data_IF_932184844559
#
_entry.id   IF_932184844559
#
_cell.length_a   1.000
_cell.length_b   1.000
_cell.length_c   1.000
_cell.angle_alpha   90.00
_cell.angle_beta   90.00
_cell.angle_gamma   90.00
#
_symmetry.space_group_name_H-M   'P 1'
#
loop_
_entity.id
_entity.type
_entity.pdbx_description
1 polymer ?
#
# COMPACT_ATOMS: atom_id res chain seq x y z
N UNK A 1 -8.05 1.62 5.58
CA UNK A 1 -6.85 1.41 6.60
C UNK A 1 -7.07 0.27 7.66
N UNK A 2 -8.16 -0.18 8.45
CA UNK A 2 -8.31 -1.22 9.15
C UNK A 2 -8.52 -2.29 8.74
N UNK A 3 -9.74 -2.28 7.93
CA UNK A 3 -10.27 -3.35 7.34
C UNK A 3 -9.15 -3.99 6.15
N UNK A 4 -8.37 -3.15 5.37
CA UNK A 4 -7.23 -3.46 4.94
C UNK A 4 -6.43 -4.14 5.63
N UNK A 5 -5.45 -3.65 6.83
CA UNK A 5 -4.86 -4.37 7.56
C UNK A 5 -5.64 -5.80 8.17
N UNK A 6 -7.02 -5.97 8.52
CA UNK A 6 -7.51 -7.37 8.61
C UNK A 6 -7.29 -7.95 7.80
N UNK A 7 -7.35 -7.76 6.15
CA UNK A 7 -7.48 -8.54 5.30
C UNK A 7 -6.09 -8.96 5.46
N UNK A 8 -5.03 -8.57 5.04
CA UNK A 8 -3.61 -8.90 5.32
C UNK A 8 -3.59 -9.94 6.15
N UNK A 9 -3.90 -9.75 7.64
CA UNK A 9 -3.75 -10.34 8.94
C UNK A 9 -4.52 -11.79 8.21
N UNK A 10 -5.77 -11.38 7.63
CA UNK A 10 -6.56 -13.10 8.05
C UNK A 10 -6.60 -13.92 6.57
N UNK A 11 -6.27 -13.14 5.06
CA UNK A 11 -5.71 -13.92 4.36
C UNK A 11 -4.78 -13.91 4.09
N UNK A 12 -3.71 -13.61 4.34
CA UNK A 12 -2.43 -13.63 3.88
C UNK A 12 -1.74 -14.48 5.74
N UNK A 13 -2.12 -14.42 6.39
CA UNK A 13 -1.57 -15.53 7.70
C UNK A 13 -0.67 -14.25 8.33
N UNK A 14 -0.68 -12.89 8.48
CA UNK A 14 0.84 -12.16 8.69
C UNK A 14 0.22 -11.66 10.26
N UNK A 15 1.78 -12.06 11.06
CA UNK A 15 1.50 -11.39 12.39
C UNK A 15 1.69 -10.39 12.44
N UNK A 16 0.60 -9.89 12.65
CA UNK A 16 0.37 -8.40 13.42
C UNK A 16 1.14 -7.62 14.09
N UNK A 17 2.32 -8.02 14.57
CA UNK A 17 2.92 -7.28 15.26
C UNK A 17 4.57 -6.84 14.49
N UNK A 18 4.20 -7.24 13.49
CA UNK A 18 4.90 -7.21 12.03
C UNK A 18 4.64 -5.60 11.53
N UNK A 19 3.60 -5.54 12.06
CA UNK A 19 2.62 -4.46 10.99
C UNK A 19 2.78 -2.83 12.01
N UNK A 20 3.25 -1.95 10.55
CA UNK A 20 3.97 -1.11 11.35
C UNK A 20 3.39 0.19 10.63
N UNK A 21 2.40 1.21 11.15
CA UNK A 21 1.66 2.35 10.96
C UNK A 21 2.52 3.54 9.63
N UNK A 22 1.87 4.53 8.92
CA UNK A 22 2.42 5.30 8.49
C UNK A 22 3.01 6.60 9.69
N UNK A 23 1.71 6.09 10.49
CA UNK A 23 1.90 7.43 12.24
C UNK A 23 3.66 7.27 12.59
N UNK A 24 3.40 5.56 12.67
CA UNK A 24 4.83 4.97 13.35
C UNK A 24 6.10 5.53 12.41
N UNK A 25 6.07 5.32 11.44
CA UNK A 25 6.86 5.36 10.60
C UNK A 25 7.45 7.20 10.47
N UNK A 26 6.42 7.88 10.49
CA UNK A 26 6.49 9.18 10.69
C UNK A 26 7.46 9.59 11.86
N UNK A 27 6.75 8.81 12.92
CA UNK A 27 7.34 9.34 14.30
C UNK A 27 8.94 8.76 14.21
N UNK A 28 9.69 7.77 13.34
CA UNK A 28 10.32 7.75 13.57
C UNK A 28 11.39 8.37 12.40
N UNK A 29 10.63 9.22 11.72
CA UNK A 29 12.10 10.25 10.65
C UNK A 29 11.98 11.39 11.47
N UNK A 30 11.54 11.58 13.00
CA UNK A 30 11.75 13.07 13.81
C UNK A 30 11.03 14.09 12.83
N UNK A 31 10.85 15.33 13.57
CA UNK A 31 9.96 16.64 13.31
C UNK A 31 10.60 17.48 12.13
N UNK A 32 9.94 17.32 10.92
CA UNK A 32 10.74 18.26 10.55
C UNK A 32 10.98 17.94 8.77
N UNK A 33 10.67 16.33 9.04
CA UNK A 33 10.78 15.28 7.39
C UNK A 33 9.14 14.98 7.46
N UNK A 34 9.08 15.77 5.93
CA UNK A 34 7.74 15.56 5.13
C UNK A 34 7.87 14.40 4.22
N UNK A 35 8.68 13.58 4.32
CA UNK A 35 8.57 12.16 3.30
C UNK A 35 7.56 11.51 3.39
N UNK A 36 7.01 11.39 2.16
CA UNK A 36 6.13 10.25 1.94
C UNK A 36 6.56 9.02 2.82
N UNK A 37 5.22 8.46 3.37
CA UNK A 37 5.35 6.92 4.03
C UNK A 37 4.27 6.07 3.34
N UNK A 38 4.18 5.00 3.18
CA UNK A 38 3.55 4.01 3.26
C UNK A 38 2.30 3.98 4.36
N UNK A 39 1.33 3.98 3.78
CA UNK A 39 -0.04 3.52 4.76
C UNK A 39 0.18 2.37 5.78
N UNK A 40 0.65 1.36 5.40
CA UNK A 40 1.61 0.59 6.47
C UNK A 40 2.54 -0.27 5.95
N UNK A 41 3.12 -1.25 6.49
CA UNK A 41 4.46 -1.91 6.20
C UNK A 41 4.20 -3.48 6.95
N UNK A 42 4.30 -4.44 6.61
CA UNK A 42 4.75 -5.19 7.02
C UNK A 42 5.86 -6.55 6.67
N UNK A 43 6.06 -7.20 7.64
CA UNK A 43 7.11 -8.14 7.44
C UNK A 43 6.71 -9.68 7.33
N UNK A 44 6.80 -10.92 6.30
CA UNK A 44 6.12 -11.79 6.14
C UNK A 44 7.39 -12.42 5.00
N UNK A 45 7.63 -13.51 5.45
CA UNK A 45 8.53 -14.40 5.30
C UNK A 45 9.59 -14.05 4.63
N UNK A 46 10.40 -13.79 5.74
CA UNK A 46 11.52 -12.21 5.41
C UNK A 46 11.72 -11.23 4.46
N UNK A 47 10.52 -11.26 3.84
CA UNK A 47 9.84 -10.16 3.13
C UNK A 47 9.59 -8.92 3.46
N UNK A 48 10.07 -7.50 3.02
CA UNK A 48 9.50 -6.28 3.43
C UNK A 48 8.46 -6.06 2.66
N UNK A 49 7.48 -5.55 3.04
CA UNK A 49 6.26 -5.06 2.15
C UNK A 49 5.76 -3.71 2.46
N UNK A 50 5.45 -2.93 1.59
CA UNK A 50 4.86 -1.95 1.86
C UNK A 50 3.06 -1.72 1.24
N UNK A 51 2.27 -1.21 2.25
CA UNK A 51 0.53 -1.00 1.48
C UNK A 51 0.29 0.01 1.43
N UNK A 52 -0.33 0.74 -0.03
CA UNK A 52 -0.75 1.69 0.05
C UNK A 52 -2.59 1.37 -0.10
N UNK A 53 -2.99 2.32 0.38
CA UNK A 53 -4.79 2.67 0.03
C UNK A 53 -4.92 3.85 -1.06
N UNK A 54 -5.05 3.78 -2.24
CA UNK A 54 -5.36 4.90 -3.08
C UNK A 54 -6.99 5.69 -3.69
N UNK A 55 -7.50 5.86 -3.10
CA UNK A 55 -9.05 6.46 -3.36
C UNK A 55 -9.27 7.73 -4.36
N UNK A 56 -8.05 8.46 -4.97
CA UNK A 56 -8.48 9.38 -5.85
C UNK A 56 -7.04 9.55 -6.56
N UNK A 57 -7.47 10.01 -7.45
CA UNK A 57 -6.64 10.11 -8.63
C UNK A 57 -5.33 11.14 -8.28
N UNK A 58 -4.31 10.60 -8.42
CA UNK A 58 -2.57 11.67 -8.28
C UNK A 58 -2.49 11.82 -9.65
N UNK A 59 -1.67 13.05 -9.53
CA UNK A 59 -0.49 13.44 -10.94
C UNK A 59 0.16 12.29 -10.80
N UNK A 60 0.57 12.07 -12.08
CA UNK A 60 1.37 10.48 -12.40
C UNK A 60 2.90 11.33 -11.50
N UNK A 61 3.60 12.73 -11.61
CA UNK A 61 4.81 12.58 -11.08
C UNK A 61 4.70 12.08 -9.71
N UNK A 62 3.60 12.56 -8.87
CA UNK A 62 3.16 12.28 -7.55
C UNK A 62 3.23 10.76 -7.38
N UNK A 63 2.72 10.04 -8.17
CA UNK A 63 2.39 8.57 -7.75
C UNK A 63 3.78 8.11 -8.25
N UNK A 64 4.13 8.23 -9.33
CA UNK A 64 5.59 7.89 -9.70
C UNK A 64 6.77 8.26 -8.96
N UNK A 65 7.07 8.98 -8.20
CA UNK A 65 7.73 9.42 -7.05
C UNK A 65 7.33 8.77 -5.70
N UNK A 66 6.52 8.02 -5.51
CA UNK A 66 6.13 7.64 -4.45
C UNK A 66 6.32 6.01 -4.57
N UNK A 67 5.49 5.32 -5.56
CA UNK A 67 6.05 4.00 -5.98
C UNK A 67 7.62 3.83 -6.23
N UNK A 68 8.08 4.62 -6.60
CA UNK A 68 10.06 5.07 -6.63
C UNK A 68 9.94 4.74 -5.70
N UNK A 69 9.67 5.30 -4.57
CA UNK A 69 10.81 5.28 -2.91
C UNK A 69 10.21 4.40 -2.29
N UNK A 70 8.42 3.80 -2.76
CA UNK A 70 8.76 2.57 -2.08
C UNK A 70 9.71 1.48 -2.76
N UNK A 71 9.70 1.70 -4.09
CA UNK A 71 10.33 0.32 -4.96
C UNK A 71 11.98 0.44 -4.40
N UNK A 72 12.52 1.48 -4.29
CA UNK A 72 13.72 1.73 -3.49
C UNK A 72 13.55 0.80 -1.74
N UNK A 73 12.88 1.04 -1.44
CA UNK A 73 12.96 0.45 0.42
C UNK A 73 12.03 -0.57 0.96
N UNK A 74 10.85 -1.15 0.21
CA UNK A 74 11.03 -2.55 0.01
C UNK A 74 10.96 -3.83 -0.82
N UNK A 75 10.48 -4.88 -0.50
CA UNK A 75 10.86 -5.72 -1.57
C UNK A 75 9.34 -5.93 -2.36
N UNK A 76 8.36 -5.49 -1.89
CA UNK A 76 7.15 -5.88 -2.53
C UNK A 76 5.83 -4.48 -2.30
N UNK A 77 5.29 -4.29 -2.69
CA UNK A 77 4.75 -2.82 -2.54
C UNK A 77 2.93 -4.00 -3.41
N UNK A 78 1.96 -3.50 -1.89
CA UNK A 78 0.43 -3.73 -2.35
C UNK A 78 -0.41 -2.54 -2.32
N UNK A 79 -1.13 -2.16 -3.58
CA UNK A 79 -1.75 -1.25 -3.86
C UNK A 79 -3.21 -1.43 -4.09
N UNK A 80 -3.86 -1.22 -3.13
CA UNK A 80 -5.38 -0.89 -2.80
C UNK A 80 -5.94 -0.10 -3.52
N UNK A 81 -6.93 0.06 -4.50
CA UNK A 81 -7.39 0.89 -5.58
C UNK A 81 -9.00 0.27 -5.94
N UNK A 82 -10.01 0.96 -5.72
CA UNK A 82 -11.52 1.24 -6.29
C UNK A 82 -11.11 1.63 -7.69
N UNK A 83 -11.72 -0.01 -8.24
CA UNK A 83 -11.71 -0.41 -9.78
C UNK A 83 -12.82 0.37 -10.63
N UNK A 84 -13.99 0.39 -9.33
CA UNK A 84 -15.20 1.47 -10.49
C UNK A 84 -14.54 2.96 -10.50
N UNK A 85 -13.88 3.29 -9.95
CA UNK A 85 -12.99 4.70 -10.50
C UNK A 85 -11.73 4.48 -11.44
N UNK A 86 -12.68 4.14 -12.58
CA UNK A 86 -11.77 4.35 -13.86
C UNK A 86 -10.36 5.05 -13.54
N UNK A 87 -10.52 6.28 -13.55
CA UNK A 87 -9.37 7.58 -13.48
C UNK A 87 -8.50 6.80 -12.34
N UNK A 88 -8.42 6.16 -11.37
CA UNK A 88 -7.96 6.35 -10.09
C UNK A 88 -6.86 4.93 -11.07
N UNK A 89 -7.72 4.02 -11.38
CA UNK A 89 -7.49 2.51 -11.67
C UNK A 89 -6.15 2.78 -12.80
N UNK A 90 -6.64 3.21 -13.73
CA UNK A 90 -5.73 3.55 -14.98
C UNK A 90 -4.67 4.02 -14.79
N UNK A 91 -4.47 5.17 -13.98
CA UNK A 91 -3.86 5.95 -13.32
C UNK A 91 -2.46 4.77 -12.51
N UNK A 92 -3.03 4.21 -11.66
CA UNK A 92 -2.24 3.20 -11.02
C UNK A 92 -1.91 2.31 -12.04
N UNK A 93 -2.11 1.89 -12.79
CA UNK A 93 -2.14 1.04 -13.87
C UNK A 93 -0.68 1.17 -14.72
N UNK A 94 -0.85 2.61 -15.05
CA UNK A 94 0.24 3.48 -16.18
C UNK A 94 1.20 3.23 -15.64
N UNK A 95 1.30 3.61 -13.98
CA UNK A 95 2.85 4.38 -13.43
C UNK A 95 3.29 2.91 -12.96
N UNK A 96 2.68 2.07 -12.33
CA UNK A 96 2.99 0.48 -12.36
C UNK A 96 3.54 -0.20 -12.95
N UNK A 97 3.36 0.17 -14.48
CA UNK A 97 4.62 -0.83 -15.41
C UNK A 97 5.99 -0.16 -15.12
N UNK A 98 6.04 0.67 -14.29
CA UNK A 98 7.58 1.01 -14.27
C UNK A 98 8.46 0.51 -13.42
N UNK A 99 7.61 -0.53 -12.83
CA UNK A 99 8.51 -1.51 -11.54
C UNK A 99 8.09 -3.10 -11.36
N UNK A 100 8.12 -3.84 -11.07
CA UNK A 100 8.13 -5.45 -10.95
C UNK A 100 7.84 -5.81 -9.76
N UNK A 101 7.50 -5.08 -8.66
CA UNK A 101 6.89 -5.36 -7.16
C UNK A 101 5.89 -5.07 -6.66
N UNK A 102 4.77 -4.54 -7.77
CA UNK A 102 3.77 -3.92 -7.53
C UNK A 102 2.53 -5.07 -7.69
N UNK A 103 1.72 -5.35 -7.05
CA UNK A 103 0.53 -6.00 -6.65
C UNK A 103 -0.18 -4.92 -6.76
N UNK A 104 -1.75 -5.25 -7.39
CA UNK A 104 -2.77 -4.34 -7.42
C UNK A 104 -3.99 -4.99 -6.97
N UNK A 105 -4.45 -4.17 -5.47
CA UNK A 105 -5.64 -5.28 -4.86
C UNK A 105 -6.94 -4.75 -5.25
N UNK A 106 -7.84 -4.86 -5.64
CA UNK A 106 -9.18 -4.11 -5.81
C UNK A 106 -9.83 -3.72 -4.04
N UNK A 107 -10.14 -2.36 -4.30
CA UNK A 107 -10.57 -2.47 -2.90
C UNK A 107 -12.05 -3.63 -2.36
N UNK A 108 -12.86 -3.58 -4.00
CA UNK A 108 -13.73 -4.36 -3.60
C UNK A 108 -13.52 -6.13 -3.08
N UNK A 109 -12.42 -6.36 -3.52
CA UNK A 109 -12.05 -7.66 -2.33
C UNK A 109 -11.26 -7.64 -1.03
N UNK A 110 -11.47 -6.50 -1.20
CA UNK A 110 -10.44 -6.37 1.07
C UNK A 110 -12.00 -5.80 1.63
N UNK A 111 -13.39 -5.50 0.75
CA UNK A 111 -14.11 -5.27 1.79
C UNK A 111 -14.95 -6.61 2.01
N UNK A 112 -14.94 -7.02 0.50
CA UNK A 112 -16.26 -8.63 0.39
C UNK A 112 -15.26 -9.72 1.54
N UNK A 113 -13.97 -9.27 1.62
CA UNK A 113 -13.65 -10.34 2.64
C UNK A 113 -13.62 -10.06 4.05
N UNK A 114 -13.61 -9.03 4.53
CA UNK A 114 -13.94 -8.32 5.64
C UNK A 114 -15.14 -8.66 6.00
N UNK A 115 -16.00 -8.75 5.19
CA UNK A 115 -17.91 -8.24 5.04
C UNK A 115 -18.03 -10.18 5.20
N UNK A 116 -17.05 -11.58 5.19
CA UNK A 116 -17.60 -12.68 5.41
C UNK A 116 -16.71 -12.83 6.63
N UNK A 117 -16.12 -12.57 7.51
CA UNK A 117 -15.36 -13.01 8.79
C UNK A 117 -16.23 -12.64 9.70
#
# INVERSE_FOLDING_TARGET
>A
MIDTAIYFIKKYCINRDTIVTERELKHKDGFGNNKHRPNFTFVHNDKKYCVEVELTAKKYDTLDKNMKNNYLNYDEQKWITPFDRIKVKEQIEKVSKNYTDIDIIPLSEVVEFVKTL
#
